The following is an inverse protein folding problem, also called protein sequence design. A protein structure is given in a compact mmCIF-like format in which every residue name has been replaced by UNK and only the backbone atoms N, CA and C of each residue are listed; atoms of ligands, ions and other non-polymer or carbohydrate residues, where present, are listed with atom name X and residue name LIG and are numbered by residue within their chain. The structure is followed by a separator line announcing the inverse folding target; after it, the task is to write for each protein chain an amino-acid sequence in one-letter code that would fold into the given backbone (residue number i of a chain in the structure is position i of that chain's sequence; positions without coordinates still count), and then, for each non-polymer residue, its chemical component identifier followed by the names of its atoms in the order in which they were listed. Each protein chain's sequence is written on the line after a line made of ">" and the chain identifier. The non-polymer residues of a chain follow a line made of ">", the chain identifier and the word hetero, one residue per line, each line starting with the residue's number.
data_IF_720900958740
#
_entry.id   IF_720900958740
#
_cell.length_a   1.000
_cell.length_b   1.000
_cell.length_c   1.000
_cell.angle_alpha   90.00
_cell.angle_beta   90.00
_cell.angle_gamma   90.00
#
_symmetry.space_group_name_H-M   'P 1'
#
loop_
_entity.id
_entity.type
_entity.pdbx_description
1 polymer ?
#
# COMPACT_ATOMS: atom_id res chain seq x y z
N UNK A 1 24.70 -3.22 1.82
CA UNK A 1 23.72 -1.40 0.72
C UNK A 1 22.37 -1.65 1.58
N UNK A 2 21.50 -0.59 1.72
CA UNK A 2 20.47 -0.73 2.00
C UNK A 2 19.70 -0.51 0.87
N UNK A 3 18.25 -0.90 -0.13
CA UNK A 3 17.67 -0.29 -0.63
C UNK A 3 16.18 -0.75 -1.08
N UNK A 4 15.95 0.58 -1.29
CA UNK A 4 13.98 0.68 -1.32
C UNK A 4 13.54 0.19 -2.45
N UNK A 5 12.84 -0.44 -2.68
CA UNK A 5 12.23 -1.03 -4.18
C UNK A 5 11.03 0.40 -3.99
N UNK A 6 10.78 0.80 -5.24
CA UNK A 6 10.00 1.64 -5.37
C UNK A 6 8.70 1.00 -6.30
N UNK A 7 7.45 1.40 -5.78
CA UNK A 7 6.26 0.66 -6.67
C UNK A 7 5.25 1.74 -6.98
N UNK A 8 4.41 2.02 -7.85
CA UNK A 8 3.83 3.48 -8.03
C UNK A 8 3.91 4.66 -7.40
N UNK A 9 5.34 5.17 -7.80
CA UNK A 9 6.42 6.11 -7.25
C UNK A 9 6.55 6.09 -5.68
N UNK A 10 6.08 5.37 -4.77
CA UNK A 10 6.01 5.36 -3.48
C UNK A 10 7.43 3.46 -2.64
N UNK A 11 8.35 4.21 -1.96
CA UNK A 11 9.14 2.99 -1.12
C UNK A 11 8.06 2.34 -0.56
N UNK A 12 7.75 1.34 -1.40
CA UNK A 12 7.07 -0.16 -0.90
C UNK A 12 7.82 -1.06 -0.07
N UNK A 13 9.07 -1.74 -0.09
CA UNK A 13 9.75 -2.56 0.68
C UNK A 13 11.10 -2.17 0.62
N UNK A 14 12.07 -2.05 1.66
CA UNK A 14 13.33 -1.15 2.41
C UNK A 14 13.54 -2.42 3.24
N UNK A 15 15.38 -2.95 2.01
CA UNK A 15 15.60 -4.46 2.66
C UNK A 15 17.14 -4.27 2.44
N UNK A 16 18.34 -4.95 2.83
CA UNK A 16 19.72 -5.13 3.06
C UNK A 16 20.38 -6.00 1.56
N UNK A 17 21.12 -5.48 0.96
CA UNK A 17 21.54 -6.16 -0.09
C UNK A 17 22.96 -6.17 -0.05
N UNK A 18 23.98 -6.97 -0.55
CA UNK A 18 25.23 -6.99 -0.99
C UNK A 18 25.41 -5.98 -2.16
N UNK A 19 24.77 -6.85 -3.33
CA UNK A 19 24.86 -5.94 -4.59
C UNK A 19 23.46 -5.54 -4.92
N UNK A 20 23.36 -5.06 -6.26
CA UNK A 20 22.13 -4.80 -7.06
C UNK A 20 21.25 -5.75 -6.89
N UNK A 21 20.34 -5.18 -6.66
CA UNK A 21 19.26 -6.84 -6.96
C UNK A 21 18.92 -6.63 -8.78
N UNK A 22 19.14 -8.14 -8.92
CA UNK A 22 18.56 -8.38 -10.73
C UNK A 22 17.72 -9.22 -10.51
N UNK A 23 15.88 -8.65 -10.16
CA UNK A 23 14.99 -9.50 -9.34
C UNK A 23 14.39 -9.36 -11.30
N UNK A 24 13.52 -10.32 -12.03
CA UNK A 24 12.53 -10.19 -13.21
C UNK A 24 11.56 -9.05 -12.77
N UNK A 25 10.84 -8.78 -13.83
CA UNK A 25 9.55 -7.89 -13.61
C UNK A 25 8.79 -8.22 -12.89
N UNK A 26 7.77 -7.67 -12.52
CA UNK A 26 6.34 -7.75 -11.66
C UNK A 26 5.41 -8.91 -12.68
N UNK A 27 4.16 -9.39 -12.10
CA UNK A 27 3.36 -10.28 -12.42
C UNK A 27 2.83 -9.49 -13.67
N UNK A 28 2.57 -8.47 -14.26
CA UNK A 28 2.56 -7.17 -15.25
C UNK A 28 3.73 -7.63 -16.23
N UNK A 29 5.04 -7.51 -15.98
CA UNK A 29 5.81 -7.78 -16.92
C UNK A 29 6.65 -5.80 -17.22
N UNK A 30 6.25 -5.21 -15.61
CA UNK A 30 6.90 -4.10 -15.39
C UNK A 30 8.10 -4.32 -14.84
N UNK A 31 9.31 -3.14 -14.97
CA UNK A 31 10.59 -3.62 -14.58
C UNK A 31 10.47 -3.34 -13.19
N UNK A 32 11.18 -3.47 -12.26
CA UNK A 32 11.58 -3.33 -10.73
C UNK A 32 12.64 -2.37 -10.45
N UNK A 33 11.88 -1.53 -9.81
CA UNK A 33 12.64 0.17 -9.79
C UNK A 33 13.64 -0.02 -8.26
N UNK A 34 15.03 -0.19 -8.29
CA UNK A 34 15.72 -0.30 -7.03
C UNK A 34 16.35 0.74 -6.83
N UNK A 35 16.02 1.40 -5.69
CA UNK A 35 16.94 3.14 -5.48
C UNK A 35 18.03 2.65 -4.23
N UNK A 36 19.22 3.08 -4.16
CA UNK A 36 20.02 2.95 -3.05
C UNK A 36 19.88 4.17 -2.16
N UNK A 37 19.28 3.43 -1.24
CA UNK A 37 19.50 4.45 0.35
C UNK A 37 20.39 4.47 1.38
N UNK A 38 21.63 3.76 0.83
CA UNK A 38 22.33 3.50 2.04
C UNK A 38 23.07 4.65 3.29
N UNK A 39 22.36 5.99 1.99
CA UNK A 39 22.97 7.29 2.53
C UNK A 39 21.81 8.14 2.90
N UNK A 40 20.58 7.71 3.26
CA UNK A 40 19.51 8.34 3.43
C UNK A 40 18.59 7.10 4.49
N UNK A 41 19.62 7.36 6.34
CA UNK A 41 18.89 6.61 6.90
C UNK A 41 17.36 6.55 7.43
N UNK A 42 16.51 7.31 6.89
CA UNK A 42 15.39 8.48 7.64
C UNK A 42 14.44 7.68 6.59
N UNK A 43 14.22 7.31 5.29
CA UNK A 43 13.41 6.65 4.51
C UNK A 43 13.27 5.71 5.12
N UNK A 44 11.45 5.64 5.04
CA UNK A 44 11.01 4.54 5.25
C UNK A 44 9.84 3.96 4.47
N UNK A 45 9.17 2.93 4.46
CA UNK A 45 8.57 2.61 3.70
C UNK A 45 6.68 3.30 3.65
N UNK A 46 6.78 3.30 2.45
CA UNK A 46 5.14 4.28 2.34
C UNK A 46 5.18 5.80 1.89
N UNK A 47 6.76 6.37 2.02
CA UNK A 47 7.42 7.54 1.77
C UNK A 47 7.04 7.36 0.15
N UNK A 48 6.84 8.84 -0.62
CA UNK A 48 7.10 8.87 -1.83
C UNK A 48 7.85 9.26 -2.99
N UNK A 49 8.29 8.79 -3.60
CA UNK A 49 9.39 8.48 -4.04
C UNK A 49 9.33 9.98 -5.68
N UNK A 50 10.19 10.69 -5.92
CA UNK A 50 10.14 11.07 -6.73
C UNK A 50 11.30 10.97 -7.87
N UNK A 51 11.01 10.33 -8.79
CA UNK A 51 12.06 9.69 -9.82
C UNK A 51 13.33 11.16 -10.52
N UNK A 52 12.56 12.13 -10.95
CA UNK A 52 13.12 13.18 -11.33
C UNK A 52 14.33 14.38 -10.33
N UNK A 53 14.09 13.61 -8.74
CA UNK A 53 15.26 14.19 -8.30
C UNK A 53 15.38 13.64 -7.24
N UNK A 54 14.91 11.75 -7.39
CA UNK A 54 15.83 11.01 -6.57
C UNK A 54 15.30 11.31 -5.10
N UNK A 55 14.28 11.73 -4.67
CA UNK A 55 14.50 12.34 -3.42
C UNK A 55 13.15 11.46 -2.64
N UNK A 56 12.78 11.00 -1.28
CA UNK A 56 11.81 10.64 -0.83
C UNK A 56 11.20 11.72 0.28
N UNK A 57 10.14 11.72 0.50
CA UNK A 57 9.29 12.55 1.10
C UNK A 57 8.05 11.79 2.14
N UNK A 58 8.18 12.54 3.15
CA UNK A 58 7.53 11.56 4.06
C UNK A 58 5.90 11.32 3.69
N UNK A 59 4.95 10.17 3.48
CA UNK A 59 3.59 10.74 3.37
C UNK A 59 2.77 11.74 4.18
N UNK A 60 1.83 12.46 3.93
CA UNK A 60 1.11 13.32 4.53
C UNK A 60 0.01 12.54 5.04
N UNK A 61 0.11 12.45 6.27
CA UNK A 61 -0.71 11.94 6.70
C UNK A 61 -2.34 12.78 6.38
N UNK A 62 -2.93 12.45 5.85
CA UNK A 62 -4.88 12.53 5.63
C UNK A 62 -5.43 11.61 6.77
N UNK A 63 -5.78 12.34 8.10
CA UNK A 63 -6.61 11.37 8.73
C UNK A 63 -8.17 11.27 7.86
N UNK A 64 -8.26 9.66 7.76
CA UNK A 64 -9.75 9.96 7.73
C UNK A 64 -10.84 10.36 7.72
N UNK A 65 -11.81 11.01 7.03
CA UNK A 65 -13.08 11.70 7.14
C UNK A 65 -13.67 11.07 8.00
N UNK A 66 -14.36 11.32 9.05
CA UNK A 66 -15.48 10.26 9.44
C UNK A 66 -16.45 10.61 8.30
N UNK A 67 -17.28 9.41 8.20
CA UNK A 67 -18.17 9.21 6.96
C UNK A 67 -19.32 9.50 8.28
N UNK A 68 -19.98 10.51 7.92
CA UNK A 68 -20.95 11.14 8.94
C UNK A 68 -22.22 11.01 7.54
N UNK A 69 -22.29 10.24 6.35
CA UNK A 69 -23.27 10.00 6.17
C UNK A 69 -24.05 8.70 6.86
N UNK A 70 -25.03 9.02 7.12
CA UNK A 70 -26.35 8.29 7.63
C UNK A 70 -26.81 7.21 6.41
N UNK A 71 -26.60 5.89 6.53
CA UNK A 71 -27.39 5.30 5.79
C UNK A 71 -28.56 5.35 5.75
N UNK A 72 -29.42 5.42 4.77
CA UNK A 72 -30.21 5.70 4.44
C UNK A 72 -31.49 3.91 4.89
N UNK A 73 -32.46 4.06 5.10
CA UNK A 73 -33.51 3.11 5.35
C UNK A 73 -33.47 1.58 4.91
N UNK A 74 -33.31 1.70 3.24
CA UNK A 74 -33.16 0.99 2.60
C UNK A 74 -31.57 0.33 2.36
N UNK A 75 -30.74 0.98 2.26
CA UNK A 75 -29.50 0.33 2.56
C UNK A 75 -29.21 -0.08 4.02
N UNK A 76 -29.66 0.15 5.18
CA UNK A 76 -29.44 -0.13 6.21
C UNK A 76 -30.22 -1.43 6.58
N UNK A 77 -31.89 -1.79 6.26
CA UNK A 77 -32.36 -3.48 5.48
C UNK A 77 -31.23 -4.10 4.59
N UNK A 78 -30.70 -3.61 3.79
CA UNK A 78 -29.83 -4.11 2.86
C UNK A 78 -28.96 -4.82 3.44
N UNK A 79 -28.18 -4.04 4.15
CA UNK A 79 -26.63 -4.73 5.34
C UNK A 79 -27.34 -5.65 6.47
N UNK A 80 -28.62 -5.28 6.74
CA UNK A 80 -29.22 -6.47 7.41
C UNK A 80 -29.01 -8.05 7.33
N UNK A 81 -30.15 -7.61 6.38
CA UNK A 81 -30.32 -8.82 5.30
C UNK A 81 -28.89 -9.64 4.53
N UNK A 82 -28.26 -8.76 4.36
CA UNK A 82 -26.75 -9.74 3.45
C UNK A 82 -26.02 -9.85 5.16
N UNK A 83 -25.91 -9.44 6.18
CA UNK A 83 -25.60 -10.00 7.35
C UNK A 83 -26.03 -10.87 8.05
N UNK A 84 -27.53 -11.11 7.95
CA UNK A 84 -28.15 -11.98 8.62
C UNK A 84 -28.00 -13.78 7.56
N UNK A 85 -27.75 -13.44 5.94
CA UNK A 85 -27.79 -14.12 5.22
C UNK A 85 -26.32 -15.13 5.51
N UNK A 86 -25.15 -14.16 5.79
CA UNK A 86 -23.93 -14.73 5.87
C UNK A 86 -23.75 -15.35 7.25
N UNK A 87 -24.51 -14.91 8.38
CA UNK A 87 -24.63 -15.73 9.41
C UNK A 87 -25.23 -17.26 8.94
N UNK A 88 -25.85 -16.81 8.46
CA UNK A 88 -26.98 -18.18 7.82
C UNK A 88 -26.24 -19.57 7.35
N UNK A 89 -25.24 -18.58 6.10
CA UNK A 89 -24.21 -19.68 5.22
C UNK A 89 -23.27 -20.04 6.28
N UNK A 90 -22.52 -19.26 7.33
CA UNK A 90 -21.91 -19.57 8.29
C UNK A 90 -21.88 -20.68 9.09
N UNK A 91 -23.36 -20.69 9.72
CA UNK A 91 -23.96 -21.76 10.76
C UNK A 91 -24.47 -22.85 10.35
N UNK A 92 -24.56 -22.82 9.12
CA UNK A 92 -25.41 -24.15 8.14
C UNK A 92 -24.05 -24.85 7.77
N UNK A 93 -23.01 -24.98 8.26
CA UNK A 93 -21.93 -25.57 7.49
C UNK A 93 -21.70 -26.59 9.07
#
# INVERSE_FOLDING_TARGET
>A
MMFAQVLNGKAHYIFKSVDVPNLPPDSEGNPLVFVDITYKPNVQEGWEYNEKTNEFTEPIYVEPEENTEQLTIHEEILFETKYQTLLLEIGGM
#
